data_IF_009023446809
#
_entry.id   IF_009023446809
#
_cell.length_a   1.000
_cell.length_b   1.000
_cell.length_c   1.000
_cell.angle_alpha   90.00
_cell.angle_beta   90.00
_cell.angle_gamma   90.00
#
_symmetry.space_group_name_H-M   'P 1'
#
loop_
_entity.id
_entity.type
_entity.pdbx_description
1 polymer ?
#
# COMPACT_ATOMS: atom_id res chain seq x y z
N UNK A 1 -18.16 25.77 -11.46
CA UNK A 1 -17.57 24.36 -12.34
C UNK A 1 -16.51 23.73 -12.17
N UNK A 2 -16.30 22.66 -12.45
CA UNK A 2 -14.96 22.01 -12.48
C UNK A 2 -14.01 22.73 -14.07
N UNK A 3 -14.91 22.72 -15.24
CA UNK A 3 -14.40 23.30 -16.12
C UNK A 3 -14.26 24.50 -15.69
N UNK A 4 -14.79 25.68 -15.14
CA UNK A 4 -14.22 26.92 -14.92
C UNK A 4 -12.59 26.70 -14.03
N UNK A 5 -12.25 26.03 -13.19
CA UNK A 5 -11.18 25.96 -12.36
C UNK A 5 -10.16 25.41 -12.92
N UNK A 6 -10.28 24.21 -13.74
CA UNK A 6 -9.08 23.73 -14.77
C UNK A 6 -9.16 24.83 -16.36
N UNK A 7 -9.88 25.59 -16.65
CA UNK A 7 -9.53 26.53 -17.31
C UNK A 7 -8.60 27.51 -16.72
N UNK A 8 -9.22 28.11 -15.36
CA UNK A 8 -8.09 28.68 -14.49
C UNK A 8 -6.99 27.97 -14.98
N UNK A 9 -6.68 27.19 -13.73
CA UNK A 9 -5.25 26.33 -13.47
C UNK A 9 -5.06 26.80 -15.24
N UNK A 10 -5.46 26.28 -16.54
CA UNK A 10 -4.68 26.06 -17.43
C UNK A 10 -4.31 27.61 -18.26
N UNK A 11 -4.79 28.50 -17.91
CA UNK A 11 -4.74 30.01 -18.47
C UNK A 11 -3.58 30.04 -18.05
N UNK A 12 -3.47 30.17 -15.99
CA UNK A 12 -2.55 30.52 -15.09
C UNK A 12 -1.09 30.02 -15.25
N UNK A 13 -1.41 28.31 -15.59
CA UNK A 13 0.28 27.96 -15.47
C UNK A 13 0.80 28.79 -17.41
N UNK A 14 0.09 28.64 -17.88
CA UNK A 14 0.07 29.12 -19.47
C UNK A 14 0.55 30.32 -19.57
N UNK A 15 0.18 31.63 -18.94
CA UNK A 15 0.69 32.93 -18.57
C UNK A 15 1.43 33.05 -17.25
N UNK A 16 2.07 31.72 -16.29
CA UNK A 16 3.21 32.08 -15.54
C UNK A 16 2.21 33.07 -14.29
N UNK A 17 0.89 32.94 -14.16
CA UNK A 17 0.15 33.63 -13.04
C UNK A 17 0.09 32.54 -11.73
N UNK A 18 0.85 33.02 -10.86
CA UNK A 18 1.41 31.83 -9.57
C UNK A 18 0.28 32.24 -8.54
N UNK A 19 -0.38 33.59 -8.35
CA UNK A 19 -1.99 33.63 -7.52
C UNK A 19 -3.38 33.20 -8.56
N UNK A 20 -2.84 32.74 -10.00
CA UNK A 20 -3.91 32.38 -10.06
C UNK A 20 -3.79 30.42 -10.29
N UNK A 21 -2.75 30.18 -10.33
CA UNK A 21 -2.35 28.53 -10.00
C UNK A 21 -3.16 28.65 -8.37
N UNK A 22 -2.68 29.20 -7.73
CA UNK A 22 -2.62 28.98 -6.38
C UNK A 22 -4.24 29.16 -5.84
N UNK A 23 -4.81 29.81 -6.60
CA UNK A 23 -6.14 30.31 -6.51
C UNK A 23 -7.14 29.00 -6.60
N UNK A 24 -6.87 28.78 -8.12
CA UNK A 24 -7.13 27.12 -8.74
C UNK A 24 -7.44 26.06 -7.12
N UNK A 25 -5.97 25.72 -7.17
CA UNK A 25 -5.63 24.75 -6.03
C UNK A 25 -6.27 24.87 -5.14
N UNK A 26 -6.09 25.98 -4.25
CA UNK A 26 -7.59 26.32 -3.10
C UNK A 26 -8.62 25.81 -3.20
N UNK A 27 -9.48 26.08 -4.47
CA UNK A 27 -10.45 25.93 -5.02
C UNK A 27 -10.86 24.36 -4.96
N UNK A 28 -9.80 23.74 -5.61
CA UNK A 28 -10.34 22.33 -5.61
C UNK A 28 -9.63 21.58 -4.52
N UNK A 29 -8.89 22.22 -3.52
CA UNK A 29 -8.75 21.67 -2.22
C UNK A 29 -9.60 21.85 -1.47
N UNK A 30 -10.72 22.88 -1.47
CA UNK A 30 -12.04 22.97 -0.55
C UNK A 30 -13.15 22.41 -1.18
N UNK A 31 -12.96 21.77 -2.08
CA UNK A 31 -14.34 20.10 -2.59
C UNK A 31 -14.02 19.09 -1.93
N UNK A 32 -13.06 18.75 -1.62
CA UNK A 32 -13.03 17.63 -0.68
C UNK A 32 -12.86 16.25 -1.39
N UNK A 33 -13.90 15.62 -1.01
CA UNK A 33 -13.94 14.36 -1.44
C UNK A 33 -14.46 14.35 -2.83
N UNK A 34 -15.28 15.31 -3.09
CA UNK A 34 -16.44 15.89 -4.62
C UNK A 34 -14.78 16.11 -5.51
N UNK A 35 -13.65 15.88 -5.09
CA UNK A 35 -12.41 16.21 -6.20
C UNK A 35 -11.80 15.05 -6.37
N UNK A 36 -12.60 14.41 -7.93
CA UNK A 36 -12.13 13.06 -7.90
C UNK A 36 -10.91 12.66 -8.15
N UNK A 37 -10.34 11.91 -7.33
CA UNK A 37 -8.87 11.22 -7.06
C UNK A 37 -8.23 11.26 -8.89
N UNK A 38 -9.00 10.47 -9.92
CA UNK A 38 -8.09 10.26 -11.48
C UNK A 38 -7.72 11.87 -11.65
N UNK A 39 -9.07 12.57 -11.54
CA UNK A 39 -8.90 14.10 -12.29
C UNK A 39 -7.79 14.83 -11.52
N UNK A 40 -7.91 14.66 -10.09
CA UNK A 40 -6.69 15.52 -9.31
C UNK A 40 -5.23 14.41 -9.53
N UNK A 41 -4.98 13.48 -10.07
CA UNK A 41 -3.90 13.03 -9.93
C UNK A 41 -3.81 13.53 -11.81
N UNK A 42 -4.41 13.90 -12.59
CA UNK A 42 -4.25 14.17 -13.85
C UNK A 42 -3.57 15.61 -13.58
N UNK A 43 -4.82 16.82 -13.12
CA UNK A 43 -4.39 17.74 -13.39
C UNK A 43 -3.06 18.18 -12.61
N UNK A 44 -2.86 17.77 -11.57
CA UNK A 44 -1.26 17.35 -10.63
C UNK A 44 -0.01 17.46 -11.69
N UNK A 45 -0.43 16.04 -12.59
CA UNK A 45 0.97 15.51 -13.48
C UNK A 45 0.70 16.42 -14.44
N UNK A 46 -0.23 17.60 -15.12
CA UNK A 46 -0.47 18.15 -16.66
C UNK A 46 0.37 19.74 -16.04
N UNK A 47 -0.13 20.06 -14.91
CA UNK A 47 0.09 21.21 -14.36
C UNK A 47 1.39 21.64 -13.00
N UNK A 48 2.03 20.39 -13.07
CA UNK A 48 2.92 20.25 -11.61
C UNK A 48 2.62 20.52 -10.59
N UNK A 49 1.09 20.20 -9.87
CA UNK A 49 1.11 20.30 -8.90
C UNK A 49 1.74 19.06 -7.74
N UNK A 50 2.69 18.95 -7.37
CA UNK A 50 3.88 18.06 -7.17
C UNK A 50 2.29 17.66 -5.56
N UNK A 51 2.44 18.50 -4.98
CA UNK A 51 1.56 18.49 -3.34
C UNK A 51 0.35 17.40 -3.56
N UNK A 52 -0.55 17.07 -4.81
CA UNK A 52 -1.60 16.17 -5.19
C UNK A 52 -1.38 14.96 -5.71
N UNK A 53 0.13 14.77 -6.04
CA UNK A 53 0.64 13.00 -6.70
C UNK A 53 0.16 12.34 -5.54
N UNK A 54 0.74 12.40 -4.33
CA UNK A 54 0.75 11.31 -3.46
C UNK A 54 -0.63 11.36 -2.62
N UNK A 55 -1.13 12.12 -2.00
CA UNK A 55 -3.22 11.78 -2.12
C UNK A 55 -3.86 11.53 -3.15
N UNK A 56 -3.71 11.74 -4.30
CA UNK A 56 -4.59 11.12 -5.37
C UNK A 56 -4.02 9.83 -5.58
N UNK A 57 -2.97 9.55 -5.59
CA UNK A 57 -2.71 8.49 -6.11
C UNK A 57 -2.77 7.11 -4.78
N UNK A 58 -2.89 7.61 -3.69
CA UNK A 58 -3.24 6.39 -2.23
C UNK A 58 -4.75 6.32 -2.47
N UNK A 59 -5.84 7.71 -2.72
CA UNK A 59 -7.40 7.34 -2.88
C UNK A 59 -7.54 6.41 -3.96
N UNK A 60 -6.59 6.47 -5.44
CA UNK A 60 -7.41 5.21 -6.34
C UNK A 60 -6.58 4.15 -5.64
N UNK A 61 -5.33 3.95 -4.91
CA UNK A 61 -4.93 2.66 -4.58
C UNK A 61 -6.29 1.64 -3.83
N UNK A 62 -7.03 2.87 -2.95
CA UNK A 62 -8.38 2.40 -2.64
C UNK A 62 -9.23 2.03 -3.59
N UNK A 63 -9.70 2.18 -4.87
CA UNK A 63 -10.00 2.06 -6.12
C UNK A 63 -9.85 0.49 -6.21
N UNK A 64 -10.90 -0.48 -6.58
CA UNK A 64 -11.05 -1.63 -7.02
C UNK A 64 -10.85 -1.57 -9.13
N UNK A 65 -9.58 -2.22 -8.92
CA UNK A 65 -9.65 -2.54 -10.59
C UNK A 65 -10.24 -3.00 -11.64
N UNK A 66 -11.20 -3.51 -11.03
CA UNK A 66 -12.70 -3.79 -11.69
C UNK A 66 -13.70 -2.76 -12.00
N UNK A 67 -13.51 -1.51 -10.82
CA UNK A 67 -14.33 -0.46 -10.96
C UNK A 67 -14.03 0.65 -11.93
N UNK A 68 -12.61 0.28 -12.19
CA UNK A 68 -11.70 1.82 -13.15
C UNK A 68 -12.69 1.54 -14.82
N UNK A 69 -13.39 2.58 -14.76
CA UNK A 69 -13.69 2.77 -16.27
C UNK A 69 -12.70 3.07 -17.46
N UNK A 70 -12.94 3.62 -18.85
CA UNK A 70 -12.08 4.29 -19.55
C UNK A 70 -11.82 5.69 -19.16
N UNK A 71 -13.15 6.04 -18.92
CA UNK A 71 -12.61 7.53 -18.39
C UNK A 71 -11.33 7.60 -17.37
N UNK A 72 -11.31 6.93 -16.10
CA UNK A 72 -10.64 6.87 -15.16
C UNK A 72 -9.29 6.85 -15.52
N UNK A 73 -8.74 6.06 -16.40
CA UNK A 73 -7.71 5.01 -16.86
C UNK A 73 -7.19 6.06 -17.68
N UNK A 74 -7.74 7.02 -19.17
CA UNK A 74 -7.73 7.50 -19.40
C UNK A 74 -7.06 9.34 -18.74
N UNK A 75 -7.52 9.49 -17.64
CA UNK A 75 -7.30 10.60 -16.59
C UNK A 75 -5.70 10.17 -15.94
N UNK A 76 -5.52 8.75 -15.42
CA UNK A 76 -4.67 8.99 -15.42
C UNK A 76 -3.41 8.98 -15.89
N UNK A 77 -3.46 8.13 -17.71
CA UNK A 77 -2.75 8.24 -18.74
C UNK A 77 -1.73 7.01 -18.43
N UNK A 78 -0.58 6.53 -19.21
CA UNK A 78 -0.07 5.46 -19.36
C UNK A 78 0.87 4.91 -17.79
N UNK A 79 1.63 6.17 -17.71
CA UNK A 79 2.47 6.36 -16.84
C UNK A 79 1.60 6.16 -15.68
N UNK A 80 0.59 6.43 -15.36
CA UNK A 80 -0.01 6.79 -14.01
C UNK A 80 -1.15 5.22 -14.10
N UNK A 81 -1.34 4.71 -14.80
CA UNK A 81 -2.18 3.44 -14.92
C UNK A 81 -0.92 2.06 -14.45
N UNK A 82 0.34 2.54 -15.06
CA UNK A 82 1.05 1.69 -15.02
C UNK A 82 1.59 1.57 -14.28
N UNK A 83 1.86 2.69 -12.98
CA UNK A 83 2.46 2.53 -11.94
C UNK A 83 1.68 2.16 -10.53
N UNK A 84 -0.37 2.46 -10.98
CA UNK A 84 -1.18 1.78 -10.16
C UNK A 84 -1.33 0.37 -10.20
N UNK A 85 -1.28 -0.20 -11.29
CA UNK A 85 -1.36 -1.38 -11.70
C UNK A 85 -0.51 -2.41 -10.82
N UNK A 86 1.27 -1.91 -11.12
CA UNK A 86 2.29 -2.26 -10.56
C UNK A 86 2.02 -2.37 -8.92
N UNK A 87 1.94 -1.19 -8.85
CA UNK A 87 1.67 -1.49 -6.83
C UNK A 87 0.95 -2.46 -6.80
N UNK A 88 -0.06 -2.30 -7.16
CA UNK A 88 -1.64 -3.51 -6.77
C UNK A 88 -1.09 -4.50 -6.51
N UNK A 89 -0.20 -5.25 -7.89
CA UNK A 89 0.05 -6.35 -7.93
C UNK A 89 1.36 -6.79 -6.79
N UNK A 90 2.38 -5.62 -6.68
CA UNK A 90 3.11 -5.87 -5.53
C UNK A 90 2.87 -6.10 -4.24
N UNK A 91 1.97 -5.07 -3.56
CA UNK A 91 1.58 -5.60 -2.71
C UNK A 91 0.48 -6.74 -2.32
N UNK A 92 0.08 -7.35 -4.20
CA UNK A 92 -1.12 -8.79 -3.80
C UNK A 92 0.08 -9.24 -3.57
N UNK A 93 1.26 -9.96 -4.06
CA UNK A 93 2.32 -10.57 -4.34
C UNK A 93 3.15 -10.54 -2.09
N UNK A 94 2.82 -9.36 -1.88
CA UNK A 94 3.39 -9.27 -0.74
C UNK A 94 2.45 -9.77 0.02
N UNK A 95 1.69 -9.42 0.12
CA UNK A 95 0.32 -10.29 0.62
C UNK A 95 0.40 -11.70 0.54
N UNK A 96 0.37 -12.41 -0.68
CA UNK A 96 0.79 -14.07 -0.36
C UNK A 96 1.59 -14.39 0.41
N UNK A 97 2.73 -13.47 0.38
CA UNK A 97 3.62 -13.88 1.08
C UNK A 97 3.68 -13.92 2.13
N UNK A 98 2.98 -12.83 3.12
CA UNK A 98 2.92 -12.50 4.57
C UNK A 98 1.45 -13.78 4.55
N UNK A 99 1.27 -14.61 4.01
CA UNK A 99 0.22 -15.50 4.50
C UNK A 99 0.78 -16.50 4.25
N UNK A 100 1.61 -17.01 3.11
CA UNK A 100 2.20 -18.20 2.78
C UNK A 100 2.57 -18.70 4.32
N UNK A 101 3.73 -18.27 4.88
CA UNK A 101 4.82 -18.59 6.31
C UNK A 101 3.89 -18.55 7.11
N UNK A 102 3.47 -19.39 7.98
CA UNK A 102 2.83 -19.48 9.53
C UNK A 102 4.04 -18.52 10.17
N UNK A 103 4.06 -17.48 10.49
CA UNK A 103 5.15 -17.31 11.71
C UNK A 103 5.27 -17.85 13.13
N UNK A 104 5.96 -18.20 13.92
CA UNK A 104 6.41 -18.68 15.36
C UNK A 104 5.65 -17.90 16.23
N UNK A 105 4.85 -18.43 16.79
CA UNK A 105 4.27 -17.65 17.95
C UNK A 105 5.03 -17.43 19.08
N UNK A 106 4.95 -16.42 19.47
CA UNK A 106 5.41 -15.98 20.76
C UNK A 106 5.36 -16.25 21.85
N UNK A 107 5.82 -16.60 23.13
CA UNK A 107 4.84 -17.46 23.93
C UNK A 107 5.34 -16.42 24.96
N UNK A 108 3.80 -15.98 25.76
CA UNK A 108 3.78 -15.19 27.26
C UNK A 108 4.87 -15.99 27.75
N UNK A 109 5.54 -15.37 29.47
CA UNK A 109 5.58 -16.33 30.04
C UNK A 109 4.72 -16.83 30.79
N UNK A 110 3.90 -16.91 31.14
CA UNK A 110 2.98 -17.36 31.65
C UNK A 110 1.76 -18.06 31.07
N UNK A 111 2.28 -18.87 29.42
CA UNK A 111 1.79 -19.70 29.24
C UNK A 111 1.78 -20.67 29.49
N UNK A 112 1.14 -21.53 29.72
CA UNK A 112 0.87 -22.88 30.94
C UNK A 112 0.63 -24.31 29.64
N UNK A 113 0.26 -23.57 28.43
CA UNK A 113 -0.57 -24.74 26.96
C UNK A 113 -0.16 -24.77 26.05
N UNK A 114 1.43 -24.38 25.88
CA UNK A 114 2.44 -24.24 24.60
C UNK A 114 2.00 -24.67 23.56
N UNK A 115 2.08 -26.19 23.89
CA UNK A 115 1.60 -26.90 22.48
C UNK A 115 0.59 -26.18 22.35
N UNK A 116 -0.41 -26.70 22.69
CA UNK A 116 -2.06 -26.55 22.04
C UNK A 116 -1.66 -24.83 21.83
N UNK A 117 -1.51 -23.62 22.42
CA UNK A 117 -1.17 -22.67 21.90
C UNK A 117 -0.54 -22.56 20.39
N UNK A 118 0.22 -23.25 20.29
CA UNK A 118 1.05 -23.16 19.16
C UNK A 118 -0.04 -24.27 17.81
N UNK A 119 -0.05 -24.91 17.89
CA UNK A 119 -1.24 -25.69 17.22
C UNK A 119 -2.70 -25.09 17.06
N UNK A 120 -2.90 -24.31 17.73
CA UNK A 120 -4.20 -23.36 17.58
C UNK A 120 -3.80 -22.10 16.59
N UNK A 121 -2.74 -21.78 16.93
CA UNK A 121 -1.78 -20.41 16.07
C UNK A 121 -1.82 -21.06 14.46
N UNK A 122 -1.16 -22.18 14.96
CA UNK A 122 -0.97 -22.85 13.15
C UNK A 122 -1.99 -22.61 12.17
N UNK A 123 -2.84 -23.59 12.99
CA UNK A 123 -4.36 -23.92 12.51
C UNK A 123 -5.57 -22.72 12.50
N UNK A 124 -4.95 -21.87 12.72
CA UNK A 124 -6.03 -20.44 12.99
C UNK A 124 -4.92 -19.48 11.58
N UNK A 125 -3.57 -19.55 11.43
CA UNK A 125 -3.14 -18.84 10.26
C UNK A 125 -3.52 -19.45 9.29
N UNK A 126 -3.46 -20.87 9.04
CA UNK A 126 -3.40 -21.36 7.68
C UNK A 126 -4.97 -21.53 7.15
N UNK A 127 -5.55 -21.38 8.44
CA UNK A 127 -7.17 -21.77 7.74
C UNK A 127 -8.49 -20.46 7.28
N UNK A 128 -7.59 -19.09 8.77
CA UNK A 128 -8.78 -18.02 8.53
C UNK A 128 -7.85 -16.72 7.58
N UNK A 129 -6.33 -16.43 8.10
CA UNK A 129 -5.98 -15.53 7.71
C UNK A 129 -5.71 -15.28 6.15
N UNK A 130 -5.32 -16.66 5.12
CA UNK A 130 -5.54 -16.63 3.77
C UNK A 130 -6.76 -15.76 3.38
N UNK A 131 -7.75 -16.25 4.17
CA UNK A 131 -9.34 -16.25 3.37
C UNK A 131 -9.51 -14.54 3.58
N UNK A 132 -9.02 -14.03 4.80
CA UNK A 132 -9.50 -13.39 5.30
C UNK A 132 -8.64 -11.65 4.44
N UNK A 133 -7.34 -12.08 4.33
CA UNK A 133 -6.35 -11.19 3.58
C UNK A 133 -6.61 -11.18 2.04
N UNK A 134 -6.45 -12.53 1.73
CA UNK A 134 -6.97 -12.32 0.09
C UNK A 134 -8.70 -12.91 -0.16
N UNK A 135 -9.34 -12.02 0.10
CA UNK A 135 -10.58 -11.69 0.00
C UNK A 135 -11.32 -11.25 -1.63
N UNK A 136 -11.81 -11.77 -2.00
CA UNK A 136 -12.00 -11.62 -3.33
C UNK A 136 -13.13 -10.18 -3.77
N UNK A 137 -13.61 -9.92 -2.46
CA UNK A 137 -14.48 -8.11 -2.59
C UNK A 137 -13.33 -7.46 -2.42
N UNK A 138 -12.79 -6.59 -2.89
CA UNK A 138 -11.81 -5.39 -2.75
C UNK A 138 -12.19 -4.37 -2.18
N UNK A 139 -13.73 -4.13 -1.73
CA UNK A 139 -14.34 -3.66 -1.14
C UNK A 139 -14.28 -3.57 0.33
N UNK A 140 -13.58 -5.06 0.94
CA UNK A 140 -13.31 -5.81 2.10
C UNK A 140 -11.94 -5.65 2.14
N UNK A 141 -11.13 -5.08 1.08
CA UNK A 141 -9.69 -4.80 1.52
C UNK A 141 -9.08 -4.32 2.97
N UNK A 142 -8.47 -5.27 3.09
CA UNK A 142 -7.96 -5.33 4.72
C UNK A 142 -6.31 -4.73 4.74
N UNK A 143 -5.47 -3.76 5.19
CA UNK A 143 -4.16 -3.55 5.09
C UNK A 143 -3.55 -4.69 6.04
N UNK A 144 -2.55 -5.53 5.67
CA UNK A 144 -1.62 -6.21 7.08
C UNK A 144 -1.66 -5.49 8.19
N UNK A 145 -1.46 -4.20 8.00
CA UNK A 145 -1.84 -3.51 9.43
C UNK A 145 -3.07 -3.34 10.23
N UNK A 146 -3.89 -3.30 9.46
CA UNK A 146 -5.34 -3.07 9.62
C UNK A 146 -5.74 -4.47 10.76
N UNK A 147 -5.43 -5.84 9.46
CA UNK A 147 -5.93 -7.32 10.21
C UNK A 147 -4.63 -7.19 11.59
N UNK A 148 -3.63 -7.17 11.37
CA UNK A 148 -3.00 -7.39 12.65
C UNK A 148 -3.91 -6.89 13.94
N UNK A 149 -3.65 -5.05 13.76
CA UNK A 149 -4.94 -4.39 14.18
C UNK A 149 -5.94 -5.17 15.23
N UNK A 150 -6.98 -5.33 13.95
CA UNK A 150 -8.33 -6.23 14.44
C UNK A 150 -7.88 -7.73 14.56
N UNK A 151 -6.89 -8.35 14.58
CA UNK A 151 -7.05 -9.61 14.71
C UNK A 151 -6.38 -10.00 16.72
N UNK A 152 -5.61 -8.93 16.91
CA UNK A 152 -4.87 -8.47 18.37
C UNK A 152 -6.62 -8.98 18.94
N UNK A 153 -7.59 -8.40 19.19
CA UNK A 153 -8.86 -7.92 19.64
C UNK A 153 -9.30 -9.26 19.38
N UNK A 154 -9.64 -10.52 18.63
CA UNK A 154 -9.84 -11.59 18.23
C UNK A 154 -9.74 -12.86 18.85
N UNK A 155 -10.59 -13.15 19.84
CA UNK A 155 -10.47 -14.12 20.39
C UNK A 155 -10.39 -16.03 20.02
N UNK A 156 -9.55 -16.49 20.08
CA UNK A 156 -8.85 -17.92 19.33
C UNK A 156 -8.98 -18.83 20.28
N UNK A 157 -10.26 -19.85 19.96
CA UNK A 157 -10.18 -21.00 20.38
C UNK A 157 -8.91 -21.89 20.86
N UNK A 158 -8.26 -22.21 21.95
CA UNK A 158 -7.30 -22.85 22.39
C UNK A 158 -6.00 -22.24 22.59
N UNK A 159 -6.42 -20.25 22.09
CA UNK A 159 -5.23 -19.79 21.85
C UNK A 159 -5.08 -18.87 23.22
N UNK A 160 -4.15 -18.75 24.05
CA UNK A 160 -3.29 -17.69 24.64
C UNK A 160 -3.51 -16.48 24.42
N UNK A 161 -4.90 -15.43 25.07
CA UNK A 161 -4.78 -14.25 24.65
C UNK A 161 -3.56 -13.24 24.50
N UNK A 162 -2.51 -13.64 25.74
CA UNK A 162 -1.39 -13.13 25.78
C UNK A 162 -0.04 -13.78 25.21
N UNK A 163 0.01 -14.77 24.60
CA UNK A 163 0.83 -15.33 23.55
C UNK A 163 0.13 -14.39 21.93
N UNK A 164 -1.06 -15.00 21.89
CA UNK A 164 -1.98 -13.99 20.78
C UNK A 164 -1.28 -12.52 20.56
N UNK A 165 -1.31 -11.59 21.45
CA UNK A 165 -0.59 -10.58 21.75
C UNK A 165 0.46 -10.19 21.54
N UNK A 166 1.78 -10.90 22.04
CA UNK A 166 2.75 -10.76 21.97
C UNK A 166 3.04 -11.56 20.99
N UNK A 167 2.49 -12.44 19.83
CA UNK A 167 3.04 -12.36 18.16
C UNK A 167 2.54 -11.48 17.67
N UNK A 168 1.59 -10.95 18.14
CA UNK A 168 1.44 -9.93 16.94
C UNK A 168 2.13 -8.39 16.94
N UNK A 169 1.99 -8.26 18.89
CA UNK A 169 3.43 -7.08 18.41
C UNK A 169 4.53 -7.21 18.51
N UNK A 170 5.22 -8.48 18.26
CA UNK A 170 6.42 -9.05 17.98
C UNK A 170 6.55 -8.30 16.48
N UNK A 171 5.28 -9.40 15.24
CA UNK A 171 5.04 -9.06 13.90
C UNK A 171 5.07 -7.34 13.20
N UNK A 172 4.47 -6.40 14.08
CA UNK A 172 4.45 -5.46 14.04
C UNK A 172 5.81 -4.86 13.73
N UNK A 173 6.81 -4.85 15.12
CA UNK A 173 8.05 -4.44 15.59
C UNK A 173 9.09 -5.39 14.39
N UNK A 174 8.56 -6.17 13.64
CA UNK A 174 9.43 -6.98 12.57
C UNK A 174 9.27 -6.43 11.49
N UNK A 175 7.99 -5.57 11.13
CA UNK A 175 7.92 -4.60 10.02
C UNK A 175 6.93 -5.62 9.22
N UNK A 176 6.48 -6.34 9.88
CA UNK A 176 5.15 -7.31 8.87
C UNK A 176 4.16 -6.32 8.18
N UNK A 177 3.90 -5.04 8.67
CA UNK A 177 2.71 -4.16 8.45
C UNK A 177 3.75 -3.03 7.69
N UNK A 178 5.18 -2.96 7.68
CA UNK A 178 5.71 -1.44 7.47
C UNK A 178 6.20 -1.39 5.95
N UNK A 179 5.33 -2.78 5.21
CA UNK A 179 6.41 -3.01 3.37
C UNK A 179 5.32 -2.35 2.77
N UNK A 180 3.98 -2.50 3.14
CA UNK A 180 2.82 -2.00 2.27
C UNK A 180 2.92 -0.50 2.26
N UNK A 181 3.00 0.31 3.11
CA UNK A 181 3.21 1.42 2.84
C UNK A 181 4.48 1.63 2.36
N UNK A 182 5.66 1.35 2.35
CA UNK A 182 6.59 1.25 1.67
C UNK A 182 6.46 0.69 -0.14
N UNK A 183 5.59 -0.08 -0.11
CA UNK A 183 5.76 -0.13 -1.89
C UNK A 183 4.77 0.64 -2.43
N UNK A 184 4.00 1.40 -1.42
CA UNK A 184 2.90 3.01 -2.30
C UNK A 184 3.76 3.98 -2.26
N UNK A 185 4.62 4.42 -1.43
CA UNK A 185 5.60 5.41 -1.07
C UNK A 185 6.16 5.31 -2.08
N UNK A 186 7.22 4.48 -2.52
CA UNK A 186 8.39 4.18 -3.63
C UNK A 186 7.28 4.05 -4.52
N UNK A 187 6.16 4.01 -5.07
CA UNK A 187 5.48 4.26 -6.24
C UNK A 187 5.08 5.62 -6.38
N UNK A 188 4.82 6.23 -5.60
CA UNK A 188 4.71 7.68 -5.52
C UNK A 188 5.95 8.53 -5.50
N UNK A 189 6.91 8.10 -5.15
CA UNK A 189 8.28 8.94 -4.72
C UNK A 189 8.80 8.53 -6.85
N UNK A 190 8.89 7.50 -7.16
CA UNK A 190 8.91 7.10 -8.81
C UNK A 190 7.84 7.87 -9.32
N UNK A 191 6.53 8.43 -9.52
CA UNK A 191 6.03 9.26 -9.68
C UNK A 191 6.46 10.32 -10.08
N UNK A 192 6.67 10.94 -8.86
CA UNK A 192 7.56 12.47 -8.41
C UNK A 192 8.19 12.76 -9.81
N UNK A 193 9.29 11.59 -9.52
CA UNK A 193 10.71 11.85 -10.22
C UNK A 193 10.62 11.66 -11.40
N UNK A 194 9.86 11.19 -12.06
CA UNK A 194 9.11 11.51 -13.57
C UNK A 194 8.65 12.92 -13.92
N UNK A 195 8.20 13.00 -12.72
CA UNK A 195 7.04 14.60 -12.92
C UNK A 195 8.44 16.08 -12.67
N UNK A 196 9.21 15.67 -12.50
CA UNK A 196 10.23 16.36 -12.38
C UNK A 196 11.55 16.53 -13.38
N UNK A 197 11.08 15.58 -14.11
CA UNK A 197 12.17 15.32 -15.15
C UNK A 197 13.48 14.26 -15.03
N UNK A 198 13.61 13.67 -14.45
CA UNK A 198 14.54 12.97 -13.94
C UNK A 198 14.80 12.09 -14.81
N UNK A 199 15.36 11.54 -15.76
CA UNK A 199 15.69 10.52 -16.54
C UNK A 199 14.92 9.14 -16.54
N UNK A 200 14.52 8.27 -17.78
CA UNK A 200 14.13 7.01 -17.41
C UNK A 200 14.69 6.57 -17.21
N UNK A 201 16.00 6.29 -17.46
CA UNK A 201 17.46 5.51 -16.51
C UNK A 201 16.73 5.19 -15.21
N UNK A 202 16.33 6.19 -13.99
CA UNK A 202 16.37 6.23 -13.45
C UNK A 202 15.21 5.75 -12.59
N UNK A 203 13.84 5.86 -13.91
CA UNK A 203 13.13 5.42 -13.33
C UNK A 203 12.95 3.40 -13.29
N UNK A 204 14.06 3.16 -14.70
CA UNK A 204 14.21 1.32 -14.66
C UNK A 204 15.27 1.06 -13.56
N UNK A 205 15.87 1.83 -13.01
CA UNK A 205 16.16 1.47 -11.84
C UNK A 205 15.74 1.45 -10.64
N UNK A 206 14.74 2.23 -10.91
CA UNK A 206 13.85 2.45 -9.25
C UNK A 206 12.78 1.37 -9.39
N UNK A 207 12.11 0.39 -10.46
CA UNK A 207 11.44 -0.53 -10.67
C UNK A 207 12.32 -1.49 -10.43
N UNK A 208 14.12 -1.54 -10.74
CA UNK A 208 14.53 -2.43 -9.94
C UNK A 208 14.99 -2.36 -8.51
N UNK A 209 14.82 -1.41 -7.90
CA UNK A 209 14.82 -1.30 -7.17
C UNK A 209 13.66 -1.46 -6.45
N UNK A 210 12.29 -0.98 -6.26
CA UNK A 210 10.86 -1.66 -6.19
C UNK A 210 11.40 -3.38 -6.16
N UNK A 211 11.52 -4.01 -6.87
CA UNK A 211 12.00 -5.25 -6.88
C UNK A 211 12.74 -6.11 -6.19
N UNK A 212 14.05 -4.79 -5.61
CA UNK A 212 15.16 -5.54 -4.52
C UNK A 212 14.81 -5.30 -3.16
N UNK A 213 13.75 -4.36 -2.60
CA UNK A 213 13.48 -4.16 -1.65
C UNK A 213 11.97 -5.43 -1.59
N UNK A 214 11.25 -5.67 -2.35
CA UNK A 214 10.65 -6.72 -2.57
C UNK A 214 11.06 -7.90 -1.97
N UNK A 215 12.60 -8.08 -2.44
CA UNK A 215 13.49 -9.35 -2.15
C UNK A 215 14.15 -9.43 -0.66
N UNK A 216 14.57 -7.94 -0.66
CA UNK A 216 14.76 -8.10 1.06
C UNK A 216 13.37 -8.10 2.05
N UNK A 217 12.55 -7.54 1.63
CA UNK A 217 11.42 -7.81 2.33
C UNK A 217 11.17 -9.44 2.58
N UNK A 218 11.38 -10.30 1.78
CA UNK A 218 11.39 -11.79 1.47
C UNK A 218 12.02 -12.51 2.70
N UNK A 219 12.71 -11.72 3.25
CA UNK A 219 13.75 -12.43 4.48
C UNK A 219 13.81 -11.78 5.62
N UNK A 220 12.23 -11.15 6.17
CA UNK A 220 12.09 -10.76 7.25
C UNK A 220 12.07 -11.59 8.78
N UNK A 221 12.20 -12.86 8.33
CA UNK A 221 12.62 -13.75 9.23
C UNK A 221 13.93 -14.64 9.16
N UNK A 222 14.60 -13.81 9.37
CA UNK A 222 16.43 -14.68 8.86
C UNK A 222 16.41 -16.06 9.83
N UNK A 223 16.24 -16.84 8.69
CA UNK A 223 16.52 -18.58 9.15
C UNK A 223 17.88 -18.06 8.63
N UNK A 224 18.74 -18.43 10.00
CA UNK A 224 20.07 -18.91 9.92
C UNK A 224 19.77 -19.96 8.85
N UNK A 225 20.94 -20.50 8.23
CA UNK A 225 20.89 -21.29 7.70
C UNK A 225 21.36 -22.57 8.79
N UNK A 226 20.70 -23.24 8.45
CA UNK A 226 20.65 -25.20 9.36
C UNK A 226 22.09 -25.18 8.31
N UNK A 227 22.94 -25.34 9.10
CA UNK A 227 24.20 -26.03 8.66
C UNK A 227 24.14 -27.35 9.20
N UNK A 228 23.27 -28.35 8.46
CA UNK A 228 23.49 -29.82 8.87
C UNK A 228 24.93 -30.32 8.76
N UNK A 229 25.68 -30.21 9.82
CA UNK A 229 27.07 -30.96 9.99
C UNK A 229 26.48 -32.56 10.08
N UNK A 230 26.92 -33.29 9.16
CA UNK A 230 26.88 -34.73 9.51
C UNK A 230 27.86 -34.87 10.08
#
# INVERSE_FOLDING_TARGET
TDEFLVSVLKLSTFLELEDGIEHAVRQFERKGDDFGPALQFELARRYRVDKWIAPSFHRLMELSLAKMDFAIVSQLGDVGYFALVKTKAELEAHRKQFTYDTPEIQYHPNCRTRISCNIAWSYEWDKSVPKIIHHPDEDTYVSIANFLDNYHQTDVTDLCSNCRVRTIDWMLANGAARDERQIIDAAVAGLMAIQQGQEVESAARFWCVLHQISLKVSNPFGLLPFLVAT
#
